data_IF_411017023643
#
_entry.id   IF_411017023643
#
_cell.length_a   1.000
_cell.length_b   1.000
_cell.length_c   1.000
_cell.angle_alpha   90.00
_cell.angle_beta   90.00
_cell.angle_gamma   90.00
#
_symmetry.space_group_name_H-M   'P 1'
#
loop_
_entity.id
_entity.type
_entity.pdbx_description
1 polymer ?
#
# COMPACT_ATOMS: atom_id res chain seq x y z
N UNK A 1 -12.34 -31.82 -24.97
CA UNK A 1 -11.61 -31.25 -25.95
C UNK A 1 -10.97 -30.02 -25.17
N UNK A 2 -9.33 -30.09 -24.55
CA UNK A 2 -8.98 -29.32 -23.73
C UNK A 2 -8.65 -28.02 -24.39
N UNK A 3 -9.02 -26.73 -23.67
CA UNK A 3 -9.00 -25.68 -24.62
C UNK A 3 -7.15 -25.38 -24.55
N UNK A 4 -7.25 -24.86 -25.65
CA UNK A 4 -5.95 -24.30 -25.91
C UNK A 4 -5.08 -23.26 -25.43
N UNK A 5 -3.67 -23.51 -24.62
CA UNK A 5 -3.36 -22.50 -23.27
C UNK A 5 -3.16 -20.93 -23.74
N UNK A 6 -3.72 -20.61 -24.81
CA UNK A 6 -4.19 -19.38 -25.50
C UNK A 6 -5.03 -18.55 -24.90
N UNK A 7 -6.17 -19.28 -24.78
CA UNK A 7 -7.33 -18.91 -23.81
C UNK A 7 -8.00 -18.65 -22.31
N UNK A 8 -6.84 -18.65 -21.53
CA UNK A 8 -6.86 -18.47 -20.15
C UNK A 8 -7.38 -16.76 -20.02
N UNK A 9 -8.28 -16.64 -20.33
CA UNK A 9 -8.76 -15.01 -19.87
C UNK A 9 -8.49 -14.86 -18.67
N UNK A 10 -7.79 -13.92 -18.35
CA UNK A 10 -7.68 -13.52 -16.85
C UNK A 10 -8.66 -12.33 -16.20
N UNK A 11 -9.17 -12.08 -14.71
CA UNK A 11 -10.24 -11.44 -14.57
C UNK A 11 -10.19 -10.23 -14.73
N UNK A 12 -10.70 -9.28 -15.77
CA UNK A 12 -10.48 -7.93 -15.76
C UNK A 12 -11.69 -7.42 -14.45
N UNK A 13 -11.84 -5.84 -14.10
CA UNK A 13 -12.55 -5.20 -13.61
C UNK A 13 -13.77 -5.35 -14.17
N UNK A 14 -15.07 -5.62 -13.94
CA UNK A 14 -16.25 -5.29 -14.61
C UNK A 14 -16.38 -3.95 -15.22
N UNK A 15 -16.22 -3.48 -14.44
CA UNK A 15 -16.73 -1.63 -15.40
C UNK A 15 -15.40 -1.75 -15.97
N UNK A 16 -14.60 -2.30 -16.77
CA UNK A 16 -13.58 -2.21 -17.84
C UNK A 16 -14.20 -3.03 -18.94
N UNK A 17 -15.08 -3.89 -19.06
CA UNK A 17 -15.25 -4.73 -19.77
C UNK A 17 -16.96 -4.54 -19.78
N UNK A 18 -17.89 -4.40 -19.34
CA UNK A 18 -18.53 -3.64 -19.78
C UNK A 18 -18.86 -2.95 -20.48
N UNK A 19 -19.64 -3.28 -21.56
CA UNK A 19 -20.22 -1.47 -21.89
C UNK A 19 -21.47 -1.33 -21.76
N UNK A 20 -21.01 0.21 -20.85
CA UNK A 20 -22.46 0.63 -20.19
C UNK A 20 -22.75 1.86 -20.97
N UNK A 21 -23.10 1.82 -22.44
CA UNK A 21 -23.19 2.47 -22.83
C UNK A 21 -24.52 3.57 -22.48
N UNK A 22 -24.41 4.72 -22.42
CA UNK A 22 -25.75 5.67 -22.31
C UNK A 22 -25.94 5.93 -21.06
N UNK A 23 -26.00 4.56 -19.78
CA UNK A 23 -25.89 4.88 -18.59
C UNK A 23 -25.07 5.48 -17.69
N UNK A 24 -25.95 6.94 -16.90
CA UNK A 24 -25.59 8.28 -16.44
C UNK A 24 -24.60 7.62 -15.13
N UNK A 25 -23.25 7.68 -14.91
CA UNK A 25 -22.70 7.58 -13.71
C UNK A 25 -23.55 8.06 -12.84
N UNK A 26 -23.47 7.48 -11.89
CA UNK A 26 -24.09 8.30 -10.15
C UNK A 26 -23.14 8.09 -9.31
N UNK A 27 -22.70 9.72 -9.29
CA UNK A 27 -21.70 9.95 -8.30
C UNK A 27 -21.79 9.03 -7.27
N UNK A 28 -20.69 8.73 -6.03
CA UNK A 28 -20.75 8.56 -4.71
C UNK A 28 -21.83 9.55 -3.88
N UNK A 29 -22.83 9.05 -3.52
CA UNK A 29 -23.91 10.04 -3.17
C UNK A 29 -23.35 10.47 -1.58
N UNK A 30 -23.69 11.27 -0.94
CA UNK A 30 -23.36 12.11 0.23
C UNK A 30 -24.61 11.24 1.08
N UNK A 31 -25.31 10.15 0.70
CA UNK A 31 -26.71 9.94 1.28
C UNK A 31 -25.82 7.96 1.48
N UNK A 32 -26.00 7.90 3.15
CA UNK A 32 -25.61 6.30 4.01
C UNK A 32 -25.75 5.27 2.79
N UNK A 33 -27.02 5.47 2.35
CA UNK A 33 -27.84 4.26 2.05
C UNK A 33 -27.35 4.07 0.60
N UNK A 34 -26.26 4.55 0.00
CA UNK A 34 -25.80 3.76 -1.94
C UNK A 34 -24.58 3.12 -1.57
N UNK A 35 -24.11 2.25 -2.20
CA UNK A 35 -22.36 2.20 -2.50
C UNK A 35 -21.18 3.19 -2.43
N UNK A 36 -20.05 3.44 -1.56
CA UNK A 36 -19.30 4.25 -1.75
C UNK A 36 -17.85 3.28 -1.34
N UNK A 37 -17.26 3.36 -2.14
CA UNK A 37 -15.54 2.56 -2.30
C UNK A 37 -14.59 3.00 -1.51
N UNK A 38 -15.11 4.58 -1.36
CA UNK A 38 -14.07 5.63 -0.25
C UNK A 38 -15.17 6.31 0.59
N UNK A 39 -14.82 6.05 2.04
CA UNK A 39 -15.82 6.67 3.11
C UNK A 39 -14.84 7.46 4.18
N UNK A 40 -15.27 8.09 4.19
CA UNK A 40 -14.89 9.15 5.74
C UNK A 40 -15.98 9.63 6.86
N UNK A 41 -15.70 9.16 8.09
CA UNK A 41 -16.50 8.82 9.21
C UNK A 41 -15.52 9.88 10.12
N UNK A 42 -16.42 10.77 11.00
CA UNK A 42 -15.50 11.61 12.33
C UNK A 42 -16.33 11.19 13.61
N UNK A 43 -15.40 10.84 14.67
CA UNK A 43 -15.61 10.34 16.34
C UNK A 43 -14.59 11.26 16.93
N UNK A 44 -15.28 11.85 17.90
CA UNK A 44 -13.74 12.18 19.21
C UNK A 44 -12.74 13.10 18.99
N UNK A 45 -13.03 13.35 17.61
CA UNK A 45 -11.62 14.60 17.10
C UNK A 45 -10.92 13.95 16.32
N UNK A 46 -11.26 12.93 15.29
CA UNK A 46 -10.37 11.62 14.57
C UNK A 46 -11.35 11.28 13.43
N UNK A 47 -10.44 11.75 12.51
CA UNK A 47 -10.99 11.45 10.96
C UNK A 47 -10.86 9.95 10.53
N UNK A 48 -11.78 9.25 9.94
CA UNK A 48 -11.19 7.84 9.86
C UNK A 48 -12.12 7.42 8.12
N UNK A 49 -10.69 7.28 7.45
CA UNK A 49 -10.38 6.76 5.65
C UNK A 49 -11.16 5.64 5.53
N UNK A 50 -12.05 5.12 5.03
CA UNK A 50 -11.98 3.66 4.54
C UNK A 50 -12.02 3.60 2.82
N UNK A 51 -11.09 2.78 2.78
CA UNK A 51 -11.09 2.62 1.37
C UNK A 51 -10.93 1.03 0.79
N UNK A 52 -11.81 0.49 0.75
CA UNK A 52 -11.94 -1.05 1.10
C UNK A 52 -12.27 -1.39 -1.06
N UNK A 53 -10.97 -1.21 -1.55
CA UNK A 53 -10.80 -1.64 -2.91
C UNK A 53 -10.55 -3.14 -2.59
N UNK A 54 -11.29 -3.64 -3.87
CA UNK A 54 -11.45 -4.78 -4.03
C UNK A 54 -9.75 -5.67 -4.07
N UNK A 55 -9.71 -6.84 -3.34
CA UNK A 55 -8.51 -7.53 -3.29
C UNK A 55 -7.34 -6.37 -2.95
N UNK A 56 -7.39 -4.87 -2.30
CA UNK A 56 -6.80 -4.40 -1.84
C UNK A 56 -6.00 -3.94 -3.13
N UNK A 57 -6.28 -3.82 -4.26
CA UNK A 57 -5.66 -3.82 -5.66
C UNK A 57 -6.08 -2.16 -5.54
N UNK A 58 -4.90 -1.27 -5.80
CA UNK A 58 -4.78 0.54 -6.20
C UNK A 58 -4.82 0.92 -7.40
N UNK A 59 -5.75 0.94 -8.46
CA UNK A 59 -5.46 1.33 -9.61
C UNK A 59 -5.52 3.03 -9.69
N UNK A 60 -4.61 3.61 -10.71
CA UNK A 60 -4.23 4.48 -10.72
C UNK A 60 -5.51 5.72 -10.56
N UNK A 61 -6.32 5.11 -10.94
CA UNK A 61 -7.79 6.21 -10.50
C UNK A 61 -8.14 6.46 -9.13
N UNK A 62 -8.20 4.79 -8.47
CA UNK A 62 -8.28 4.89 -6.78
C UNK A 62 -7.17 5.19 -6.26
N UNK A 63 -6.27 5.36 -6.40
CA UNK A 63 -4.90 6.37 -5.88
C UNK A 63 -5.48 7.66 -5.99
N UNK A 64 -5.70 8.27 -7.20
CA UNK A 64 -6.19 9.39 -7.41
C UNK A 64 -7.23 9.77 -6.36
N UNK A 65 -8.56 9.51 -5.88
CA UNK A 65 -9.74 9.07 -5.55
C UNK A 65 -9.50 9.47 -3.92
N UNK A 66 -8.70 8.44 -3.90
CA UNK A 66 -8.35 8.63 -2.22
C UNK A 66 -7.40 9.78 -1.97
N UNK A 67 -6.53 10.20 -2.65
CA UNK A 67 -5.78 11.44 -2.66
C UNK A 67 -6.19 12.40 -2.06
N UNK A 68 -7.57 12.49 -3.06
CA UNK A 68 -8.32 13.59 -3.04
C UNK A 68 -9.22 13.43 -1.57
N UNK A 69 -9.55 12.55 -1.84
CA UNK A 69 -10.61 12.27 0.12
C UNK A 69 -9.52 12.19 1.21
N UNK A 70 -8.36 12.04 1.19
CA UNK A 70 -7.16 12.05 2.32
C UNK A 70 -6.98 13.72 1.96
N UNK A 71 -7.03 14.38 1.19
CA UNK A 71 -6.64 15.91 0.99
C UNK A 71 -7.92 16.38 1.77
N UNK A 72 -8.89 16.14 1.18
CA UNK A 72 -10.17 16.99 2.07
C UNK A 72 -10.37 16.05 3.63
N UNK A 73 -10.09 15.14 4.38
CA UNK A 73 -9.74 14.97 5.77
C UNK A 73 -8.91 16.08 6.09
N UNK A 74 -7.66 16.30 5.42
CA UNK A 74 -6.67 17.50 6.04
C UNK A 74 -7.12 18.70 6.19
N UNK A 75 -8.42 18.82 5.23
CA UNK A 75 -9.55 20.11 6.00
C UNK A 75 -10.43 20.15 6.75
N UNK A 76 -10.08 19.02 7.16
CA UNK A 76 -11.46 18.86 8.85
C UNK A 76 -10.87 18.89 9.82
N UNK A 77 -12.30 19.56 10.62
CA UNK A 77 -11.49 19.89 11.82
C UNK A 77 -11.30 18.84 12.97
N UNK A 78 -10.45 17.90 12.95
CA UNK A 78 -9.70 16.68 13.31
C UNK A 78 -8.65 16.87 14.04
N UNK A 79 -8.01 16.45 14.68
CA UNK A 79 -6.70 16.32 15.51
C UNK A 79 -5.80 14.75 14.42
N UNK A 80 -6.25 13.63 14.40
CA UNK A 80 -5.77 12.59 13.87
C UNK A 80 -6.88 11.98 12.75
N UNK A 81 -5.75 11.63 11.53
CA UNK A 81 -6.25 11.08 10.47
C UNK A 81 -6.35 9.50 10.60
N UNK A 82 -7.15 8.35 10.82
CA UNK A 82 -6.71 6.92 10.54
C UNK A 82 -7.42 6.63 9.02
N UNK A 83 -6.07 5.87 8.32
CA UNK A 83 -6.09 5.27 7.04
C UNK A 83 -6.89 3.46 7.57
N UNK A 84 -8.09 3.44 7.06
CA UNK A 84 -8.54 2.20 7.60
C UNK A 84 -8.79 0.74 6.72
N UNK A 85 -8.10 1.29 5.42
CA UNK A 85 -8.51 0.08 4.38
C UNK A 85 -9.58 -0.66 4.33
N UNK A 86 -9.52 -1.77 3.32
CA UNK A 86 -10.99 -2.39 3.71
C UNK A 86 -10.71 -3.65 4.99
N UNK A 87 -11.59 -4.52 4.90
CA UNK A 87 -11.79 -5.44 6.22
C UNK A 87 -10.51 -6.31 5.63
N UNK A 88 -10.80 -6.67 5.13
CA UNK A 88 -10.07 -7.91 4.21
C UNK A 88 -8.68 -7.80 3.81
N UNK A 89 -8.34 -6.52 3.64
CA UNK A 89 -7.43 -5.99 2.97
C UNK A 89 -6.99 -4.73 3.04
N UNK A 90 -5.70 -4.05 4.17
CA UNK A 90 -5.20 -3.06 4.17
C UNK A 90 -5.12 -2.00 2.60
N UNK A 91 -3.88 -2.70 2.13
CA UNK A 91 -3.31 -2.66 0.55
C UNK A 91 -2.42 -3.79 -0.14
N UNK A 92 -2.63 -4.01 -1.04
CA UNK A 92 -1.85 -4.94 -1.95
C UNK A 92 -0.95 -3.97 -3.19
N UNK A 93 -1.37 -2.84 -2.98
CA UNK A 93 -0.23 -2.19 -4.15
C UNK A 93 -1.07 -1.75 -5.35
N UNK A 94 0.06 -1.97 -6.40
CA UNK A 94 -0.67 -1.65 -7.91
C UNK A 94 -1.97 -2.33 -8.23
N UNK A 95 -2.48 -2.02 -9.16
CA UNK A 95 -3.55 -2.66 -9.64
C UNK A 95 -3.12 -3.39 -10.76
N UNK A 96 -2.81 -4.97 -10.45
CA UNK A 96 -1.84 -5.73 -11.59
C UNK A 96 -3.26 -5.98 -12.66
N UNK A 97 -4.73 -6.17 -12.07
CA UNK A 97 -5.46 -6.42 -13.62
C UNK A 97 -6.07 -5.34 -13.85
N UNK A 98 -5.64 -4.19 -13.71
CA UNK A 98 -5.86 -3.22 -14.67
C UNK A 98 -4.74 -2.80 -15.34
N UNK A 99 -3.24 -2.49 -15.05
CA UNK A 99 -2.52 -3.15 -15.79
C UNK A 99 -2.33 -4.39 -16.87
N UNK A 100 -2.74 -4.89 -16.81
CA UNK A 100 -2.74 -6.13 -17.39
C UNK A 100 -3.42 -6.04 -18.61
N UNK A 101 -4.49 -5.10 -18.44
CA UNK A 101 -5.57 -5.24 -19.16
C UNK A 101 -5.57 -3.53 -19.93
N UNK A 102 -4.47 -3.45 -19.87
CA UNK A 102 -4.54 -1.56 -20.52
C UNK A 102 -3.51 -1.78 -21.68
N UNK A 103 -3.89 -1.12 -22.79
CA UNK A 103 -3.15 -0.77 -24.42
C UNK A 103 -1.57 -1.08 -24.15
N UNK A 104 -1.15 -0.33 -22.88
CA UNK A 104 0.32 -0.79 -22.39
C UNK A 104 0.52 -0.74 -21.49
N UNK A 105 0.88 -2.22 -20.76
CA UNK A 105 1.24 -2.30 -19.22
C UNK A 105 2.15 -1.68 -18.73
N UNK A 106 3.04 -1.12 -19.39
CA UNK A 106 4.54 -0.99 -18.55
C UNK A 106 3.82 0.58 -18.52
N UNK A 107 3.30 1.48 -19.67
CA UNK A 107 2.65 2.91 -19.11
C UNK A 107 1.68 2.89 -18.15
N UNK A 108 1.01 2.40 -17.97
CA UNK A 108 -0.08 1.62 -16.86
C UNK A 108 0.90 1.58 -15.62
N UNK A 109 1.59 0.91 -15.77
CA UNK A 109 2.66 0.48 -14.03
C UNK A 109 2.91 1.89 -13.76
N UNK A 110 3.81 2.69 -15.34
CA UNK A 110 4.40 4.11 -14.60
C UNK A 110 3.66 5.26 -14.27
N UNK A 111 2.10 5.10 -14.74
CA UNK A 111 1.13 6.20 -14.13
C UNK A 111 0.61 5.43 -13.03
N UNK A 112 0.33 4.01 -12.57
CA UNK A 112 0.05 3.64 -10.75
C UNK A 112 0.69 4.10 -9.73
N UNK A 113 2.09 3.54 -10.27
CA UNK A 113 3.35 4.05 -9.46
C UNK A 113 3.59 5.44 -8.99
N UNK A 114 3.16 6.21 -9.53
CA UNK A 114 3.18 7.62 -9.62
C UNK A 114 1.84 8.17 -9.10
N UNK A 115 0.88 7.75 -8.86
CA UNK A 115 -0.58 7.92 -8.40
C UNK A 115 -0.33 7.33 -6.90
N UNK A 116 0.46 6.07 -6.78
CA UNK A 116 0.78 5.53 -5.26
C UNK A 116 1.52 6.75 -4.38
N UNK A 117 2.58 6.78 -5.41
CA UNK A 117 3.96 7.78 -4.60
C UNK A 117 2.85 9.29 -4.41
N UNK A 118 2.58 9.46 -5.09
CA UNK A 118 1.30 10.66 -4.35
C UNK A 118 0.95 11.15 -3.78
N UNK A 119 -0.10 9.88 -3.15
CA UNK A 119 -0.65 9.68 -2.23
C UNK A 119 0.25 9.76 -1.02
N UNK A 120 1.24 8.39 -1.08
CA UNK A 120 2.34 8.33 -0.04
C UNK A 120 2.98 9.82 0.10
N UNK A 121 3.42 10.91 -0.52
CA UNK A 121 3.91 12.13 -0.35
C UNK A 121 3.08 12.85 0.41
N UNK A 122 0.95 12.77 -0.04
CA UNK A 122 0.36 13.50 0.72
C UNK A 122 0.42 13.15 2.09
N UNK A 123 0.78 12.31 2.13
CA UNK A 123 0.37 11.37 3.92
C UNK A 123 1.46 12.15 4.76
N UNK A 124 2.99 12.02 3.89
CA UNK A 124 4.36 12.17 4.32
C UNK A 124 4.10 14.06 4.77
N UNK A 125 3.61 14.80 3.49
CA UNK A 125 3.91 16.29 3.93
C UNK A 125 2.59 16.38 5.24
N UNK A 126 1.54 15.95 5.84
CA UNK A 126 0.40 16.43 6.52
C UNK A 126 1.20 17.05 7.75
N UNK A 127 0.85 18.02 7.80
CA UNK A 127 1.84 18.99 8.98
C UNK A 127 0.45 19.08 10.09
N UNK A 128 -1.20 19.32 9.81
CA UNK A 128 -2.32 19.69 10.47
C UNK A 128 -2.75 18.11 11.10
N UNK A 129 -2.39 17.12 11.03
CA UNK A 129 -2.53 16.22 11.63
C UNK A 129 -1.80 14.91 11.81
N UNK A 130 -2.29 14.30 12.95
CA UNK A 130 -1.03 12.64 13.14
C UNK A 130 -1.90 11.96 12.21
N UNK A 131 -1.12 10.85 11.76
CA UNK A 131 -1.75 10.22 10.73
C UNK A 131 -1.32 8.55 11.24
N UNK A 132 -2.49 7.68 11.22
CA UNK A 132 -2.45 6.30 11.51
C UNK A 132 -2.88 5.42 10.35
N UNK A 133 -1.97 4.62 9.95
CA UNK A 133 -2.13 3.42 9.18
C UNK A 133 -2.86 1.80 9.97
N UNK A 134 -4.13 1.63 9.87
CA UNK A 134 -4.55 1.24 10.58
C UNK A 134 -5.09 -0.16 9.80
N UNK A 135 -4.34 -1.53 9.76
CA UNK A 135 -4.29 -2.79 8.75
C UNK A 135 -5.34 -3.32 9.79
N UNK A 136 -6.26 -3.44 9.33
CA UNK A 136 -7.70 -4.68 9.92
C UNK A 136 -7.30 -5.92 8.95
N UNK A 137 -7.14 -5.98 7.62
CA UNK A 137 -6.87 -6.70 6.41
C UNK A 137 -5.29 -6.86 5.97
N UNK A 138 -4.75 -7.74 5.69
CA UNK A 138 -3.57 -8.08 4.98
C UNK A 138 -3.00 -7.61 4.03
N UNK A 139 -1.90 -6.74 3.84
CA UNK A 139 -0.89 -5.99 3.51
C UNK A 139 0.13 -6.51 2.64
N UNK A 140 0.54 -6.33 1.18
CA UNK A 140 1.39 -6.68 0.42
C UNK A 140 2.28 -5.80 -0.31
N UNK A 141 3.03 -6.15 -0.93
CA UNK A 141 4.18 -4.91 -1.68
C UNK A 141 3.91 -3.59 -1.08
N UNK A 142 3.92 -2.87 -2.38
CA UNK A 142 3.82 -1.36 -1.81
C UNK A 142 2.98 -0.83 -1.11
N UNK A 143 1.83 -1.66 -0.62
CA UNK A 143 0.85 -1.73 0.37
C UNK A 143 1.57 -1.47 1.71
N UNK A 144 2.37 -2.57 2.06
CA UNK A 144 2.99 -2.19 2.95
C UNK A 144 3.93 -1.07 3.16
N UNK A 145 4.57 -0.59 2.20
CA UNK A 145 5.36 0.64 2.33
C UNK A 145 4.74 2.02 2.06
N UNK A 146 3.27 1.89 1.67
CA UNK A 146 2.52 3.10 1.87
C UNK A 146 2.21 3.28 3.04
N UNK A 147 1.48 2.14 4.16
CA UNK A 147 1.44 2.34 5.47
C UNK A 147 2.66 2.91 6.30
N UNK A 148 3.53 2.87 5.86
CA UNK A 148 4.97 3.35 6.34
C UNK A 148 4.77 4.59 5.98
N UNK A 149 4.31 5.47 5.59
CA UNK A 149 4.14 6.87 5.68
C UNK A 149 3.40 7.58 6.72
N UNK A 150 2.71 6.89 7.20
CA UNK A 150 1.95 7.03 8.11
C UNK A 150 2.61 7.69 9.63
N UNK A 151 2.86 8.25 10.27
CA UNK A 151 3.15 8.21 12.01
C UNK A 151 3.37 7.12 12.76
N UNK A 152 2.11 6.42 12.82
CA UNK A 152 1.84 5.39 13.25
C UNK A 152 1.10 4.14 12.48
N UNK A 153 1.93 2.96 12.71
CA UNK A 153 1.15 1.59 11.90
C UNK A 153 0.87 1.00 12.74
N UNK A 154 -0.26 0.25 12.74
CA UNK A 154 -0.93 -0.48 13.46
C UNK A 154 -1.45 -1.70 12.69
N UNK A 155 -1.59 -2.75 13.45
CA UNK A 155 -1.98 -4.19 12.79
C UNK A 155 -3.38 -4.92 14.15
N UNK A 156 -3.92 -5.35 13.34
CA UNK A 156 -4.74 -6.35 14.19
C UNK A 156 -3.89 -7.90 13.88
N UNK A 157 -4.16 -8.41 15.00
CA UNK A 157 -2.88 -9.66 15.48
C UNK A 157 -2.77 -10.94 14.05
N UNK A 158 -3.74 -10.88 13.69
CA UNK A 158 -4.11 -12.29 12.53
C UNK A 158 -3.96 -11.26 11.01
N UNK A 159 -3.01 -10.66 10.78
CA UNK A 159 -3.09 -9.38 9.63
C UNK A 159 -1.14 -10.53 9.43
N UNK A 160 -1.47 -10.43 8.28
CA UNK A 160 -0.03 -11.14 7.70
C UNK A 160 0.19 -9.62 6.79
N UNK A 161 1.81 -9.18 6.55
CA UNK A 161 2.33 -8.86 5.51
C UNK A 161 3.39 -9.27 4.52
N UNK A 162 3.00 -8.99 3.64
CA UNK A 162 4.29 -9.36 2.65
C UNK A 162 5.06 -8.42 2.18
N UNK A 163 6.02 -7.25 2.75
CA UNK A 163 6.71 -6.43 2.78
C UNK A 163 8.49 -6.42 1.72
N UNK A 164 7.73 -7.32 0.63
CA UNK A 164 8.64 -7.41 -0.34
C UNK A 164 7.93 -7.70 -2.26
N UNK A 165 8.89 -7.50 -3.01
CA UNK A 165 8.23 -7.30 -4.33
C UNK A 165 9.52 -9.07 -4.96
N UNK A 166 9.70 -9.73 -4.35
CA UNK A 166 10.08 -11.06 -4.83
C UNK A 166 9.12 -11.75 -5.86
N UNK A 167 7.74 -11.64 -5.29
CA UNK A 167 6.91 -12.40 -6.51
C UNK A 167 6.51 -11.90 -7.31
N UNK A 168 7.15 -10.15 -7.80
CA UNK A 168 6.81 -9.28 -9.25
C UNK A 168 7.61 -8.89 -9.60
N UNK A 169 8.70 -10.15 -9.85
CA UNK A 169 9.51 -9.68 -10.93
C UNK A 169 10.81 -9.08 -10.26
N UNK A 170 11.06 -8.93 -9.08
CA UNK A 170 11.84 -8.36 -8.02
C UNK A 170 11.95 -6.61 -8.43
N UNK A 171 10.79 -6.09 -8.32
CA UNK A 171 10.50 -4.71 -8.70
C UNK A 171 11.29 -4.00 -7.46
N UNK A 172 11.82 -2.87 -7.58
CA UNK A 172 12.88 -2.35 -7.10
C UNK A 172 11.69 -1.40 -6.01
N UNK A 173 10.62 -1.14 -5.93
CA UNK A 173 10.01 -0.86 -5.01
C UNK A 173 9.81 0.65 -5.12
N UNK A 174 8.64 1.88 -4.75
CA UNK A 174 8.42 2.66 -3.98
C UNK A 174 7.90 3.23 -2.99
N UNK A 175 6.84 4.33 -2.85
CA UNK A 175 6.32 4.31 -1.82
C UNK A 175 7.26 5.25 -0.68
N UNK A 176 8.39 5.86 -1.16
CA UNK A 176 9.31 6.25 -0.13
C UNK A 176 9.84 5.08 0.35
N UNK A 177 9.57 3.96 0.97
CA UNK A 177 10.59 3.18 1.47
C UNK A 177 12.12 2.95 1.31
N UNK A 178 12.48 3.57 0.65
CA UNK A 178 14.34 4.22 1.07
C UNK A 178 14.28 5.37 1.96
N UNK A 179 13.71 6.39 2.16
CA UNK A 179 12.80 7.27 3.30
C UNK A 179 12.67 6.58 4.57
N UNK A 180 11.59 5.42 4.44
CA UNK A 180 10.63 5.24 5.56
C UNK A 180 11.49 3.67 6.13
N UNK A 181 11.82 3.15 5.34
CA UNK A 181 12.26 1.59 6.17
C UNK A 181 13.53 1.79 6.61
N UNK A 182 14.49 2.45 6.28
CA UNK A 182 15.97 2.51 7.41
C UNK A 182 15.61 3.15 8.27
N UNK A 183 14.85 3.72 8.72
CA UNK A 183 14.29 4.35 10.05
C UNK A 183 13.46 3.76 10.86
N UNK A 184 12.76 3.13 10.70
CA UNK A 184 11.80 1.80 10.97
C UNK A 184 12.81 0.42 11.85
N UNK A 185 13.64 -0.14 10.85
CA UNK A 185 14.17 -1.16 11.03
C UNK A 185 15.75 -0.78 11.06
N UNK A 186 16.43 -0.10 10.75
CA UNK A 186 17.88 0.10 10.72
C UNK A 186 18.54 -0.54 9.40
N UNK A 187 19.59 -0.49 8.78
CA UNK A 187 20.02 -0.93 7.41
C UNK A 187 19.85 -2.61 7.39
N UNK A 188 20.55 -3.29 8.88
CA UNK A 188 20.08 -4.79 9.02
C UNK A 188 18.69 -5.51 8.98
N UNK A 189 17.82 -4.35 9.61
CA UNK A 189 16.10 -4.60 9.44
C UNK A 189 16.05 -4.80 7.76
N UNK A 190 16.52 -3.68 6.77
CA UNK A 190 16.09 -3.52 5.33
C UNK A 190 16.52 -4.45 4.59
N UNK A 191 18.03 -4.95 4.68
CA UNK A 191 18.13 -6.49 4.23
C UNK A 191 17.41 -7.48 4.77
N UNK A 192 16.83 -8.00 5.99
CA UNK A 192 15.50 -8.90 6.31
C UNK A 192 15.00 -8.53 5.59
N UNK A 193 13.99 -7.56 5.85
CA UNK A 193 12.66 -6.76 5.22
C UNK A 193 12.95 -7.30 3.79
N UNK A 194 13.54 -6.76 3.04
CA UNK A 194 13.72 -6.44 1.74
C UNK A 194 13.96 -8.05 1.18
N UNK A 195 14.98 -8.30 1.94
CA UNK A 195 15.85 -9.83 1.26
C UNK A 195 15.04 -11.01 1.41
N UNK A 196 13.80 -10.99 2.14
CA UNK A 196 13.09 -12.41 2.44
C UNK A 196 12.06 -12.07 1.51
N UNK A 197 11.31 -13.44 1.43
CA UNK A 197 10.54 -13.95 0.71
C UNK A 197 8.97 -14.60 0.91
N UNK A 198 9.32 -14.63 2.33
CA UNK A 198 8.42 -14.79 3.31
C UNK A 198 7.36 -14.12 3.70
N UNK A 199 6.14 -14.30 4.35
CA UNK A 199 5.18 -13.69 5.08
C UNK A 199 5.61 -13.27 6.60
N UNK A 200 5.08 -11.93 7.11
CA UNK A 200 5.60 -11.45 8.30
C UNK A 200 4.70 -11.36 9.31
N UNK A 201 4.12 -11.95 9.91
CA UNK A 201 3.04 -11.71 11.10
C UNK A 201 3.28 -10.55 11.83
N UNK A 202 2.14 -9.87 12.09
CA UNK A 202 2.22 -8.62 13.07
C UNK A 202 2.61 -8.37 13.86
N UNK A 203 2.78 -9.34 14.96
CA UNK A 203 3.52 -9.62 15.93
C UNK A 203 5.19 -9.96 15.55
N UNK A 204 5.56 -10.46 14.71
CA UNK A 204 7.51 -10.34 14.45
C UNK A 204 7.39 -8.83 13.58
N UNK A 205 6.42 -8.23 13.12
CA UNK A 205 6.42 -6.74 12.44
C UNK A 205 6.80 -5.73 13.71
N UNK A 206 6.05 -6.02 14.40
CA UNK A 206 6.28 -5.32 15.69
C UNK A 206 7.31 -5.47 16.27
N UNK A 207 8.01 -6.61 16.35
CA UNK A 207 9.28 -6.87 17.38
C UNK A 207 10.31 -6.07 16.77
N UNK A 208 10.34 -6.15 15.56
CA UNK A 208 11.35 -5.40 14.40
C UNK A 208 11.40 -4.10 13.89
N UNK A 209 10.42 -3.58 15.08
CA UNK A 209 9.89 -1.95 14.62
C UNK A 209 9.35 -1.61 13.03
N UNK A 210 8.98 -2.74 12.20
CA UNK A 210 8.52 -2.32 10.70
C UNK A 210 7.04 -2.11 11.12
N UNK A 211 6.27 -1.83 12.25
CA UNK A 211 4.88 -1.38 12.68
C UNK A 211 5.18 -1.14 14.14
N UNK A 212 4.51 0.53 14.36
CA UNK A 212 4.06 0.34 15.77
C UNK A 212 3.89 -0.81 16.91
N UNK A 213 2.38 -1.29 16.93
CA UNK A 213 2.02 -2.14 17.77
C UNK A 213 0.93 -2.55 16.81
N UNK A 214 0.06 -3.85 17.70
CA UNK A 214 -0.42 -4.97 17.18
C UNK A 214 -1.45 -4.61 17.77
N UNK A 215 -3.16 -4.19 17.54
CA UNK A 215 -4.30 -4.51 18.65
C UNK A 215 -5.28 -4.94 18.23
N UNK A 216 -5.95 -5.54 19.22
CA UNK A 216 -7.50 -5.84 18.23
C UNK A 216 -8.28 -5.07 17.58
N UNK A 217 -9.24 -5.04 16.80
CA UNK A 217 -9.31 -4.00 16.31
C UNK A 217 -10.60 -3.28 16.53
N UNK A 218 -11.51 -3.92 17.84
CA UNK A 218 -11.85 -3.15 18.73
C UNK A 218 -11.22 -1.81 19.31
N UNK A 219 -9.84 -1.90 19.60
CA UNK A 219 -9.22 -0.95 20.23
C UNK A 219 -8.79 -0.17 19.25
N UNK A 220 -8.72 0.23 18.01
CA UNK A 220 -8.24 1.05 16.98
C UNK A 220 -8.70 2.33 17.09
N UNK A 221 -10.54 2.44 17.86
CA UNK A 221 -10.98 3.79 17.75
C UNK A 221 -10.52 4.19 19.25
N UNK A 222 -9.97 3.54 19.93
CA UNK A 222 -9.83 4.10 21.32
C UNK A 222 -8.22 4.43 21.10
N UNK A 223 -7.42 4.07 20.53
CA UNK A 223 -6.25 4.20 20.49
C UNK A 223 -5.96 5.35 19.29
N UNK A 224 -6.81 5.68 18.71
CA UNK A 224 -6.78 6.85 17.45
C UNK A 224 -7.15 8.09 18.50
N UNK A 225 -8.75 8.07 19.48
CA UNK A 225 -8.74 8.92 20.13
C UNK A 225 -8.65 9.39 21.50
N UNK A 226 -7.64 8.25 22.34
CA UNK A 226 -6.19 8.52 22.87
C UNK A 226 -5.30 9.41 22.55
N UNK A 227 -4.90 9.49 21.12
CA UNK A 227 -3.78 10.67 20.43
C UNK A 227 -4.71 11.91 20.34
N UNK A 228 -5.66 11.92 19.79
CA UNK A 228 -5.95 13.03 19.81
C UNK A 228 -6.55 13.89 20.76
N UNK A 229 -6.43 13.25 22.15
CA UNK A 229 -7.09 13.37 23.54
C UNK A 229 -5.95 13.93 24.34
N UNK A 230 -4.57 13.32 23.85
CA UNK A 230 -3.83 13.29 24.46
C UNK A 230 -3.25 14.72 24.74
N UNK A 231 -2.97 15.51 25.71
CA UNK A 231 -2.01 16.62 26.37
C UNK A 231 -1.03 17.02 25.49
N UNK A 232 -0.35 16.26 25.60
CA UNK A 232 1.16 16.68 24.59
C UNK A 232 0.70 16.52 23.16
N UNK A 233 -0.40 16.55 22.66
CA UNK A 233 -0.83 16.50 20.94
C UNK A 233 -0.31 17.77 20.59
N UNK A 234 0.00 19.15 20.79
CA UNK A 234 0.20 20.37 20.33
C UNK A 234 2.01 19.85 20.22
N UNK A 235 2.83 18.97 21.04
CA UNK A 235 4.02 19.04 21.07
C UNK A 235 4.81 18.06 20.34
N UNK A 236 3.48 16.94 20.08
CA UNK A 236 3.85 15.72 18.99
C UNK A 236 3.86 16.14 17.40
N UNK A 237 2.77 17.22 17.10
CA UNK A 237 2.39 18.13 16.28
C UNK A 237 4.08 18.65 15.40
N UNK A 238 3.81 19.33 16.65
CA UNK A 238 5.46 20.33 16.53
C UNK A 238 6.48 19.34 16.47
N UNK A 239 6.83 18.51 16.93
CA UNK A 239 7.90 17.74 16.79
C UNK A 239 8.15 17.02 15.49
N UNK A 240 6.86 16.17 15.12
CA UNK A 240 6.25 15.87 13.15
C UNK A 240 7.22 16.71 12.48
N UNK A 241 6.76 18.22 12.31
CA UNK A 241 6.74 18.85 11.97
C UNK A 241 8.13 19.48 11.42
N UNK A 242 8.94 19.33 12.91
CA UNK A 242 10.43 19.81 12.82
C UNK A 242 11.05 18.83 12.51
N UNK A 243 11.09 17.56 12.55
CA UNK A 243 11.71 16.36 11.81
C UNK A 243 11.65 16.28 10.49
N UNK A 244 10.13 16.38 10.31
CA UNK A 244 9.95 16.62 9.00
C UNK A 244 10.87 17.72 7.99
N UNK A 245 10.70 19.05 8.52
CA UNK A 245 12.20 19.95 8.40
C UNK A 245 13.34 19.55 7.88
N UNK A 246 13.96 19.03 8.92
CA UNK A 246 15.29 18.55 9.06
C UNK A 246 15.47 17.54 8.26
N UNK A 247 14.92 16.58 8.16
CA UNK A 247 14.74 15.41 7.04
C UNK A 247 14.79 16.19 5.64
N UNK A 248 13.80 17.24 5.12
CA UNK A 248 13.64 17.54 4.25
C UNK A 248 14.79 18.16 3.75
N UNK A 249 15.88 19.27 4.46
CA UNK A 249 16.82 19.92 4.22
C UNK A 249 18.15 19.09 3.82
N UNK A 250 17.90 17.94 4.61
CA UNK A 250 19.34 16.69 4.81
C UNK A 250 19.13 16.07 3.54
N UNK A 251 17.72 15.81 2.79
CA UNK A 251 17.85 15.27 1.48
C UNK A 251 16.12 15.17 1.16
N UNK A 252 16.03 16.01 -0.29
CA UNK A 252 14.44 16.43 0.14
C UNK A 252 13.75 14.77 -0.99
N UNK A 253 12.44 14.73 -0.13
CA UNK A 253 11.75 13.69 -0.28
C UNK A 253 11.26 13.29 -2.10
N UNK A 254 11.51 14.75 -2.97
CA UNK A 254 11.58 14.41 -4.01
C UNK A 254 12.68 13.58 -4.51
N UNK A 255 13.92 14.26 -4.05
CA UNK A 255 14.98 13.02 -4.35
C UNK A 255 15.28 11.48 -4.23
N UNK A 256 14.03 11.16 -2.83
CA UNK A 256 14.46 9.98 -2.89
C UNK A 256 13.28 9.33 -3.73
N UNK A 257 12.02 10.01 -3.86
CA UNK A 257 11.29 9.33 -5.19
C UNK A 257 12.19 9.51 -6.19
N UNK A 258 12.62 10.30 -6.68
CA UNK A 258 13.38 10.25 -8.42
C UNK A 258 14.31 9.00 -8.52
N UNK A 259 15.01 9.17 -7.54
CA UNK A 259 15.69 7.69 -7.10
C UNK A 259 15.10 6.29 -7.27
N UNK A 260 13.98 5.90 -6.57
CA UNK A 260 12.80 4.73 -6.98
C UNK A 260 12.52 5.05 -7.75
N UNK A 261 11.90 6.02 -8.65
CA UNK A 261 11.36 5.88 -9.83
C UNK A 261 12.27 5.68 -11.07
N UNK A 262 13.48 6.19 -11.15
CA UNK A 262 14.55 5.24 -12.15
C UNK A 262 14.65 4.04 -11.85
N UNK A 263 14.88 3.63 -10.91
CA UNK A 263 14.73 2.37 -11.27
C UNK A 263 13.49 1.24 -11.05
N UNK A 264 12.35 1.96 -10.83
CA UNK A 264 11.18 1.83 -11.21
C UNK A 264 10.67 1.24 -12.50
N UNK A 265 11.40 2.84 -13.52
CA UNK A 265 11.07 3.10 -14.79
C UNK A 265 11.85 1.99 -15.93
N UNK A 266 13.02 1.43 -14.76
CA UNK A 266 13.94 0.51 -15.90
C UNK A 266 12.94 -1.18 -15.64
N UNK A 267 12.46 -1.42 -14.26
CA UNK A 267 12.05 -2.51 -14.14
C UNK A 267 10.60 -2.37 -15.21
N UNK A 268 9.91 -1.12 -15.47
CA UNK A 268 8.86 -1.32 -16.50
C UNK A 268 8.98 -1.02 -18.08
N UNK A 269 10.25 -0.74 -18.15
CA UNK A 269 11.30 -0.23 -19.54
C UNK A 269 12.14 -0.88 -19.92
N UNK A 270 12.97 -1.10 -19.21
CA UNK A 270 14.07 -2.00 -19.34
C UNK A 270 14.09 -3.36 -20.24
N UNK A 271 15.19 -3.57 -20.39
CA UNK A 271 15.81 -5.19 -21.27
C UNK A 271 14.82 -6.10 -20.85
N UNK A 272 15.16 -6.03 -19.41
CA UNK A 272 14.75 -7.13 -18.59
C UNK A 272 13.25 -7.06 -18.13
N UNK A 273 12.36 -8.33 -18.35
CA UNK A 273 10.81 -8.45 -18.57
C UNK A 273 10.73 -9.25 -17.62
N UNK A 274 11.66 -9.12 -16.11
CA UNK A 274 11.25 -10.11 -15.15
C UNK A 274 9.73 -9.55 -14.52
N UNK A 275 9.86 -8.31 -14.73
CA UNK A 275 8.26 -7.76 -13.79
C UNK A 275 7.04 -8.25 -14.82
N UNK A 276 7.41 -7.89 -16.09
CA UNK A 276 6.05 -8.11 -16.84
C UNK A 276 5.87 -10.07 -17.21
N UNK A 277 6.68 -10.74 -16.75
CA UNK A 277 6.78 -12.29 -16.88
C UNK A 277 5.85 -12.71 -15.22
N UNK A 278 6.37 -12.11 -14.28
CA UNK A 278 6.03 -12.63 -13.37
C UNK A 278 4.16 -12.09 -13.09
N UNK A 279 3.48 -10.84 -13.27
CA UNK A 279 3.15 -9.93 -13.57
C UNK A 279 1.74 -10.78 -14.21
N UNK A 280 1.93 -11.14 -15.62
CA UNK A 280 1.13 -12.17 -16.63
C UNK A 280 0.96 -13.50 -16.09
N UNK A 281 2.22 -14.32 -15.31
CA UNK A 281 1.85 -15.45 -14.15
C UNK A 281 1.12 -15.19 -13.43
N UNK A 282 1.08 -14.16 -12.08
CA UNK A 282 0.12 -14.16 -11.77
C UNK A 282 -1.19 -13.49 -11.89
N UNK A 283 -1.40 -12.80 -13.24
CA UNK A 283 -2.91 -12.59 -13.68
C UNK A 283 -3.70 -13.68 -13.69
N UNK A 284 -2.70 -14.72 -14.65
CA UNK A 284 -3.37 -15.75 -15.21
C UNK A 284 -3.43 -17.36 -14.22
N UNK A 285 -2.99 -16.42 -13.05
CA UNK A 285 -2.55 -17.85 -12.07
C UNK A 285 -2.28 -18.99 -12.86
N UNK A 286 -0.88 -18.96 -13.67
CA UNK A 286 -0.02 -19.69 -14.33
C UNK A 286 0.46 -21.04 -13.15
N UNK A 287 -0.11 -22.49 -13.33
CA UNK A 287 0.30 -23.15 -12.84
C UNK A 287 2.04 -23.09 -12.42
N UNK A 288 2.62 -23.46 -11.11
CA UNK A 288 4.13 -23.83 -11.09
C UNK A 288 4.14 -25.15 -11.15
N UNK A 289 5.37 -25.52 -12.18
CA UNK A 289 6.12 -26.86 -12.18
C UNK A 289 6.45 -27.41 -11.47
N UNK A 290 6.54 -26.58 -10.17
CA UNK A 290 7.63 -27.44 -8.70
C UNK A 290 7.44 -26.47 -7.95
N UNK A 291 7.31 -26.74 -6.88
CA UNK A 291 7.39 -25.55 -5.67
C UNK A 291 8.83 -24.93 -5.47
N UNK A 292 8.74 -23.84 -5.52
CA UNK A 292 10.01 -23.57 -5.38
C UNK A 292 10.90 -23.62 -4.54
N UNK A 293 12.46 -23.33 -4.28
CA UNK A 293 13.16 -23.79 -3.54
C UNK A 293 13.65 -22.88 -2.10
N UNK A 294 12.59 -21.81 -2.30
CA UNK A 294 12.38 -20.63 -1.33
C UNK A 294 11.36 -21.30 0.16
N UNK A 295 10.38 -21.88 -0.33
CA UNK A 295 9.12 -22.70 0.31
C UNK A 295 9.77 -24.35 0.25
N UNK A 296 10.10 -24.80 -0.68
CA UNK A 296 10.95 -26.26 -0.42
C UNK A 296 11.91 -26.40 0.40
N UNK A 297 12.14 -26.17 1.32
CA UNK A 297 13.59 -26.29 2.30
C UNK A 297 14.16 -27.40 1.63
N UNK A 298 13.54 -29.24 2.08
CA UNK A 298 13.92 -30.52 1.69
C UNK A 298 14.63 -30.36 0.41
N UNK A 299 14.53 -29.44 -0.96
CA UNK A 299 15.18 -29.55 -1.86
C UNK A 299 16.01 -28.28 -1.88
N UNK A 300 16.82 -27.96 -1.13
CA UNK A 300 18.15 -27.40 -0.98
C UNK A 300 19.04 -27.90 -1.25
N UNK A 301 19.64 -28.10 -1.78
CA UNK A 301 21.19 -28.86 -1.88
C UNK A 301 22.10 -28.79 -0.88
N UNK A 302 22.55 -29.47 -0.06
CA UNK A 302 23.63 -29.45 0.95
C UNK A 302 23.40 -28.22 1.78
N UNK A 303 22.76 -28.55 3.12
CA UNK A 303 22.82 -27.85 4.72
C UNK A 303 23.11 -28.86 5.44
N UNK A 304 24.10 -29.69 5.82
CA UNK A 304 24.71 -30.36 6.98
C UNK A 304 25.86 -29.15 6.67
#
# INVERSE_FOLDING_TARGET
PASTPEEREFKRPASMVLDLGGIPEIPEGTDETTWREIRYEETGGVGYLYFPFYNGAMSTDQCKRLQTAYLDACARDTRVIVLMGGGDFWSNGMHLGAIEGADSPAEESWRNINAIDDLGHAILTTESHLTVAAMRGNAGAGGVFLALAADRVIATPHVVLNPHYKNMGNLYGSEYWTYLLPRRVGEAGVARVMGRRLPIGAREAAQMGLIDEYLDGAKISEYAQSLANAGDFPARLAAKRKLRSEDEAAKPLAEYRKDELERMHLNFFGFDPSYHIARYNFMRKTPASRTPLFIAKHRRMGQG
#
